data_IF_890365247997
#
_entry.id   IF_890365247997
#
_cell.length_a   1.000
_cell.length_b   1.000
_cell.length_c   1.000
_cell.angle_alpha   90.00
_cell.angle_beta   90.00
_cell.angle_gamma   90.00
#
_symmetry.space_group_name_H-M   'P 1'
#
loop_
_entity.id
_entity.type
_entity.pdbx_description
1 polymer ?
#
# COMPACT_ATOMS: atom_id res chain seq x y z
N UNK A 1 -10.34 5.51 -15.27
CA UNK A 1 -9.05 6.49 -14.13
C UNK A 1 -9.79 5.37 -12.90
N UNK A 2 -8.38 5.00 -12.41
CA UNK A 2 -8.27 3.82 -11.31
C UNK A 2 -8.21 4.94 -10.15
N UNK A 3 -9.13 4.77 -9.11
CA UNK A 3 -8.91 5.44 -7.79
C UNK A 3 -8.55 4.66 -6.61
N UNK A 4 -6.93 5.20 -6.12
CA UNK A 4 -6.32 4.46 -5.39
C UNK A 4 -6.80 5.33 -3.86
N UNK A 5 -7.66 4.18 -3.06
CA UNK A 5 -7.50 5.04 -1.57
C UNK A 5 -7.14 4.69 -0.75
N UNK A 6 -6.05 5.20 0.11
CA UNK A 6 -5.59 5.15 0.96
C UNK A 6 -5.65 5.46 2.14
N UNK A 7 -6.74 4.25 3.07
CA UNK A 7 -7.03 4.70 4.66
C UNK A 7 -5.94 4.82 5.60
N UNK A 8 -5.95 6.29 5.95
CA UNK A 8 -5.22 7.23 6.69
C UNK A 8 -6.08 7.39 8.00
N UNK A 9 -5.06 7.32 9.43
CA UNK A 9 -5.03 7.18 10.78
C UNK A 9 -6.03 8.33 10.90
N UNK A 10 -5.19 9.60 10.27
CA UNK A 10 -5.58 10.83 10.32
C UNK A 10 -7.54 11.01 10.78
N UNK A 11 -8.06 9.72 9.20
CA UNK A 11 -9.26 10.04 9.76
C UNK A 11 -9.70 8.84 10.50
N UNK A 12 -11.38 9.03 11.35
CA UNK A 12 -11.74 7.87 12.18
C UNK A 12 -12.53 7.32 11.22
N UNK A 13 -11.98 5.78 11.08
CA UNK A 13 -12.42 4.87 10.30
C UNK A 13 -13.49 4.70 9.59
N UNK A 14 -14.97 5.11 10.76
CA UNK A 14 -16.27 5.61 10.22
C UNK A 14 -16.45 6.37 9.28
N UNK A 15 -15.72 7.34 9.42
CA UNK A 15 -15.72 8.81 8.21
C UNK A 15 -15.25 8.10 6.72
N UNK A 16 -13.89 8.04 6.72
CA UNK A 16 -13.72 7.03 5.58
C UNK A 16 -14.62 6.03 5.34
N UNK A 17 -15.47 4.95 5.99
CA UNK A 17 -16.86 4.16 5.48
C UNK A 17 -17.42 5.39 4.53
N UNK A 18 -18.07 6.08 4.95
CA UNK A 18 -18.65 7.03 4.30
C UNK A 18 -18.31 7.86 3.16
N UNK A 19 -16.94 7.90 3.21
CA UNK A 19 -16.73 8.17 2.02
C UNK A 19 -17.00 7.46 0.51
N UNK A 20 -16.33 5.95 1.43
CA UNK A 20 -15.80 4.80 0.60
C UNK A 20 -17.81 4.72 -0.05
N UNK A 21 -18.51 4.51 0.75
CA UNK A 21 -19.68 4.44 0.31
C UNK A 21 -20.53 5.06 -0.89
N UNK A 22 -20.07 6.22 -1.15
CA UNK A 22 -20.31 7.49 -2.35
C UNK A 22 -19.50 6.82 -3.31
N UNK A 23 -18.52 6.24 -3.29
CA UNK A 23 -17.41 5.78 -4.38
C UNK A 23 -17.16 4.77 -4.81
N UNK A 24 -17.83 3.37 -3.79
CA UNK A 24 -17.66 1.96 -4.22
C UNK A 24 -17.67 1.77 -5.27
N UNK A 25 -18.92 2.16 -6.65
CA UNK A 25 -19.27 1.57 -7.88
C UNK A 25 -17.98 2.18 -9.08
N UNK A 26 -17.19 2.87 -8.76
CA UNK A 26 -16.38 3.72 -8.93
C UNK A 26 -14.81 3.23 -8.93
N UNK A 27 -14.58 2.51 -7.61
CA UNK A 27 -12.88 2.45 -6.92
C UNK A 27 -12.68 0.66 -7.82
N UNK A 28 -11.60 0.77 -8.25
CA UNK A 28 -10.56 -0.67 -8.80
C UNK A 28 -9.81 -0.63 -7.80
N UNK A 29 -8.85 -0.42 -7.17
CA UNK A 29 -8.47 -1.25 -5.94
C UNK A 29 -8.12 0.14 -4.85
N UNK A 30 -8.14 -0.51 -3.42
CA UNK A 30 -7.88 0.35 -2.22
C UNK A 30 -6.99 -0.15 -1.43
N UNK A 31 -6.05 0.54 -1.35
CA UNK A 31 -4.99 0.55 -0.40
C UNK A 31 -5.29 0.24 1.23
N UNK A 32 -5.45 -0.65 2.10
CA UNK A 32 -5.48 -0.45 3.08
C UNK A 32 -4.22 -0.37 4.36
N UNK A 33 -4.29 0.45 4.49
CA UNK A 33 -2.92 1.29 5.63
C UNK A 33 -3.27 1.71 6.35
N UNK A 34 -3.16 1.15 7.58
CA UNK A 34 -2.84 1.83 8.97
C UNK A 34 -2.05 1.23 9.30
N UNK A 35 -0.72 2.38 9.95
CA UNK A 35 0.30 2.00 10.41
C UNK A 35 0.43 1.27 11.77
N UNK A 36 -0.71 1.95 12.62
CA UNK A 36 -0.80 1.97 14.01
C UNK A 36 -1.32 1.26 14.49
N UNK A 37 -2.83 0.35 13.29
CA UNK A 37 -3.17 -0.86 13.48
C UNK A 37 -2.72 -2.01 13.55
N UNK A 38 -3.27 -3.05 14.98
CA UNK A 38 -3.16 -4.30 14.27
C UNK A 38 -3.89 -5.06 13.88
N UNK A 39 -3.19 -6.23 13.44
CA UNK A 39 -3.98 -7.31 12.70
C UNK A 39 -4.90 -7.58 12.36
N UNK A 40 -5.52 -8.03 13.48
CA UNK A 40 -7.07 -7.77 14.02
C UNK A 40 -8.25 -6.92 13.75
N UNK A 41 -7.78 -5.59 13.99
CA UNK A 41 -8.10 -3.92 13.43
C UNK A 41 -8.03 -4.07 11.87
N UNK A 42 -6.88 -4.57 11.50
CA UNK A 42 -7.11 -4.42 9.59
C UNK A 42 -8.02 -5.54 9.25
N UNK A 43 -8.03 -6.31 9.80
CA UNK A 43 -9.17 -7.14 9.51
C UNK A 43 -10.40 -6.91 9.92
N UNK A 44 -11.10 -6.52 11.01
CA UNK A 44 -12.42 -6.15 11.34
C UNK A 44 -12.15 -5.08 9.96
N UNK A 45 -11.39 -4.31 9.70
CA UNK A 45 -11.35 -3.06 8.45
C UNK A 45 -11.90 -3.70 7.23
N UNK A 46 -11.38 -4.18 6.84
CA UNK A 46 -11.45 -5.47 5.45
C UNK A 46 -12.83 -5.83 5.51
N UNK A 47 -13.16 -6.55 6.66
CA UNK A 47 -14.65 -7.32 6.56
C UNK A 47 -15.51 -6.23 6.63
N UNK A 48 -15.55 -4.92 6.99
CA UNK A 48 -16.57 -3.70 6.72
C UNK A 48 -16.08 -3.05 5.32
N UNK A 49 -14.98 -3.24 4.61
CA UNK A 49 -15.72 -2.74 3.42
C UNK A 49 -15.89 -4.04 2.41
N UNK A 50 -16.03 -5.29 2.97
CA UNK A 50 -16.56 -6.64 2.16
C UNK A 50 -17.87 -6.07 2.27
N UNK A 51 -18.46 -5.90 3.66
CA UNK A 51 -20.00 -5.67 3.76
C UNK A 51 -20.51 -4.61 2.93
N UNK A 52 -19.89 -3.59 2.26
CA UNK A 52 -19.88 -2.65 1.52
C UNK A 52 -20.18 -2.56 0.49
N UNK A 53 -19.97 -3.90 0.20
CA UNK A 53 -19.81 -4.22 -1.53
C UNK A 53 -18.55 -4.39 -2.47
N UNK A 54 -17.43 -3.72 -1.47
CA UNK A 54 -16.02 -4.13 -1.94
C UNK A 54 -15.41 -5.64 -2.42
N UNK A 55 -14.53 -5.89 -2.81
CA UNK A 55 -14.66 -7.28 -3.14
C UNK A 55 -12.67 -7.63 -2.83
N UNK A 56 -12.07 -8.55 -2.34
CA UNK A 56 -10.93 -8.85 -2.43
C UNK A 56 -10.20 -8.63 -3.24
N UNK A 57 -10.16 -8.90 -4.65
CA UNK A 57 -9.54 -8.36 -5.76
C UNK A 57 -9.89 -7.00 -6.06
N UNK A 58 -10.24 -6.28 -5.15
CA UNK A 58 -10.35 -4.53 -5.07
C UNK A 58 -9.19 -4.35 -4.11
N UNK A 59 -8.40 -5.00 -3.17
CA UNK A 59 -7.90 -4.58 -2.44
C UNK A 59 -6.36 -5.16 -1.99
N UNK A 60 -5.33 -3.91 -1.04
CA UNK A 60 -4.10 -4.24 -1.26
C UNK A 60 -3.46 -3.78 -0.35
N UNK A 61 -3.41 -4.55 0.54
CA UNK A 61 -2.75 -4.58 2.29
C UNK A 61 -1.54 -3.93 2.10
N UNK A 62 -1.50 -3.05 2.93
CA UNK A 62 -0.08 -2.73 3.24
C UNK A 62 1.03 -3.05 4.38
N UNK A 63 2.13 -3.60 3.89
CA UNK A 63 2.98 -4.24 5.18
C UNK A 63 2.97 -5.95 5.32
N UNK A 64 1.90 -6.19 5.69
CA UNK A 64 1.49 -7.09 5.95
C UNK A 64 1.30 -8.62 4.84
N UNK A 65 2.41 -8.77 4.23
CA UNK A 65 2.08 -9.63 2.75
C UNK A 65 1.78 -11.08 3.25
N UNK A 66 2.17 -11.77 4.60
CA UNK A 66 1.38 -13.09 4.98
C UNK A 66 -0.23 -13.16 5.38
N UNK A 67 -0.59 -12.00 5.74
CA UNK A 67 -1.88 -11.76 5.98
C UNK A 67 -2.87 -11.16 4.98
N UNK A 68 -2.17 -10.50 3.78
CA UNK A 68 -2.42 -10.26 2.52
C UNK A 68 -2.99 -11.93 2.24
N UNK A 69 -2.01 -12.64 1.73
CA UNK A 69 -2.26 -14.20 1.01
C UNK A 69 -3.04 -15.13 1.85
N UNK A 70 -3.17 -14.71 3.25
CA UNK A 70 -4.08 -15.52 4.05
C UNK A 70 -5.54 -15.02 4.22
N UNK A 71 -5.69 -13.76 3.65
CA UNK A 71 -6.84 -13.05 3.50
C UNK A 71 -7.22 -13.40 2.05
N UNK A 72 -6.81 -13.51 0.72
CA UNK A 72 -7.20 -13.86 -0.27
C UNK A 72 -7.44 -12.35 -0.97
N UNK A 73 -6.24 -11.38 -0.80
CA UNK A 73 -6.57 -9.84 -1.04
C UNK A 73 -5.84 -10.10 -2.21
N UNK A 74 -6.38 -9.09 -3.12
CA UNK A 74 -5.77 -8.73 -4.41
C UNK A 74 -3.96 -8.73 -4.43
N UNK A 75 -3.74 -8.04 -3.05
CA UNK A 75 -1.85 -7.74 -3.10
C UNK A 75 -1.45 -7.17 -1.94
N UNK A 76 -0.11 -6.91 -1.47
CA UNK A 76 0.50 -6.44 -0.64
C UNK A 76 1.40 -5.14 -1.08
N UNK A 77 1.54 -4.04 -0.58
CA UNK A 77 2.44 -3.04 -0.93
C UNK A 77 3.45 -2.62 0.87
N UNK A 78 4.38 -2.99 0.30
CA UNK A 78 5.98 -2.91 1.06
C UNK A 78 6.15 -1.76 0.98
N UNK A 79 6.64 -1.15 2.38
CA UNK A 79 7.29 0.30 2.37
C UNK A 79 8.70 0.09 2.44
N UNK A 80 9.43 0.87 1.67
CA UNK A 80 10.99 0.89 1.30
C UNK A 80 11.76 0.27 2.97
N UNK A 81 10.84 0.11 3.99
CA UNK A 81 11.91 -0.51 5.07
C UNK A 81 11.47 -1.73 5.31
N UNK A 82 10.73 -2.73 4.18
CA UNK A 82 10.20 -3.97 4.66
C UNK A 82 11.37 -4.28 4.52
N UNK A 83 11.30 -6.08 5.48
CA UNK A 83 12.52 -7.17 5.24
C UNK A 83 11.92 -8.16 4.35
N UNK A 84 10.79 -8.04 3.88
CA UNK A 84 10.37 -8.52 2.80
C UNK A 84 11.26 -8.85 1.52
N UNK A 85 11.81 -10.31 1.08
CA UNK A 85 12.13 -10.38 -0.30
C UNK A 85 11.23 -10.57 -1.39
N UNK A 86 11.16 -9.53 -2.33
CA UNK A 86 9.63 -9.71 -3.28
C UNK A 86 9.86 -10.96 -4.04
N UNK A 87 11.00 -11.74 -4.33
CA UNK A 87 11.04 -13.15 -4.73
C UNK A 87 10.59 -14.21 -4.36
N UNK A 88 11.00 -14.61 -3.12
CA UNK A 88 10.25 -15.51 -1.73
C UNK A 88 9.09 -15.11 -1.97
N UNK A 89 8.17 -13.86 -1.68
CA UNK A 89 6.50 -13.90 -1.44
C UNK A 89 6.05 -14.10 -3.07
N UNK A 90 6.55 -13.87 -3.89
CA UNK A 90 5.92 -14.28 -5.35
C UNK A 90 6.43 -16.02 -5.40
N UNK A 91 7.62 -16.47 -4.85
CA UNK A 91 7.94 -18.06 -5.08
C UNK A 91 6.46 -18.46 -4.10
N UNK A 92 6.02 -18.42 -3.09
CA UNK A 92 5.27 -18.77 -2.38
C UNK A 92 3.97 -18.42 -2.51
N UNK A 93 3.44 -17.04 -2.86
CA UNK A 93 2.29 -16.65 -3.22
C UNK A 93 2.35 -16.10 -4.99
N UNK A 94 2.13 -16.93 -6.04
CA UNK A 94 2.35 -16.51 -7.17
C UNK A 94 1.38 -15.31 -8.03
N UNK A 95 0.48 -15.65 -7.48
CA UNK A 95 -0.93 -14.91 -7.78
C UNK A 95 -1.33 -13.40 -6.92
N UNK A 96 -0.39 -13.51 -5.78
CA UNK A 96 -0.27 -12.14 -4.95
C UNK A 96 0.36 -10.90 -5.75
N UNK A 97 0.01 -9.78 -5.81
CA UNK A 97 0.42 -8.82 -6.48
C UNK A 97 1.51 -7.86 -5.38
N UNK A 98 2.84 -7.65 -5.92
CA UNK A 98 3.43 -6.97 -4.86
C UNK A 98 3.91 -5.81 -5.68
N UNK A 99 3.42 -5.09 -5.03
CA UNK A 99 3.95 -3.52 -4.98
C UNK A 99 5.33 -3.21 -3.59
N UNK A 100 5.81 -1.98 -4.02
CA UNK A 100 7.05 -1.90 -3.07
C UNK A 100 7.13 -0.25 -3.10
N UNK A 101 7.55 0.37 -2.01
CA UNK A 101 8.22 1.84 -2.22
C UNK A 101 9.55 2.00 -2.41
N UNK A 102 10.21 2.81 -2.91
CA UNK A 102 11.42 2.71 -3.30
C UNK A 102 12.01 3.95 -3.15
N UNK A 103 13.12 4.37 -2.71
CA UNK A 103 13.63 6.10 -2.34
C UNK A 103 14.66 6.59 -3.39
N UNK A 104 15.76 5.54 -3.88
CA UNK A 104 16.75 5.62 -4.92
C UNK A 104 16.11 4.80 -6.50
N UNK A 105 16.87 5.46 -7.39
CA UNK A 105 17.00 4.75 -8.71
C UNK A 105 17.80 2.92 -8.27
N UNK A 106 18.20 2.93 -7.44
CA UNK A 106 19.36 1.61 -7.07
C UNK A 106 18.42 0.60 -6.58
N UNK A 107 17.49 1.29 -5.50
CA UNK A 107 16.43 0.62 -5.17
C UNK A 107 15.18 -0.09 -5.65
N UNK A 108 15.36 0.71 -6.52
CA UNK A 108 13.84 0.86 -7.58
C UNK A 108 14.53 -0.48 -8.58
N UNK A 109 15.67 -0.51 -9.13
CA UNK A 109 15.70 -1.70 -10.20
C UNK A 109 16.29 -3.19 -9.36
N UNK A 110 16.65 -2.60 -7.96
CA UNK A 110 16.62 -3.76 -7.18
C UNK A 110 15.54 -4.66 -7.20
N UNK A 111 14.39 -4.27 -6.88
CA UNK A 111 12.90 -4.41 -6.70
C UNK A 111 12.33 -5.01 -7.51
N UNK A 112 12.66 -3.97 -8.78
CA UNK A 112 12.23 -4.40 -10.00
C UNK A 112 12.72 -6.11 -10.43
N UNK A 113 13.97 -6.17 -10.58
CA UNK A 113 14.56 -7.34 -10.26
C UNK A 113 14.35 -8.90 -9.70
N UNK A 114 13.81 -8.59 -8.49
CA UNK A 114 12.85 -8.91 -7.48
C UNK A 114 11.83 -9.08 -7.52
N UNK A 115 11.35 -9.19 -8.55
CA UNK A 115 9.88 -9.31 -9.24
C UNK A 115 8.63 -7.97 -8.84
N UNK A 116 9.01 -6.95 -8.38
CA UNK A 116 8.23 -6.49 -8.04
C UNK A 116 6.95 -5.81 -9.49
N UNK A 117 5.74 -6.02 -8.70
CA UNK A 117 4.26 -5.79 -10.08
C UNK A 117 4.50 -4.20 -10.02
N UNK A 118 4.67 -3.18 -9.06
CA UNK A 118 4.76 -2.18 -9.46
C UNK A 118 5.24 -0.86 -8.14
N UNK A 119 6.41 0.18 -8.40
CA UNK A 119 7.21 0.62 -7.86
C UNK A 119 6.40 1.75 -7.54
N UNK A 120 6.52 2.23 -6.03
CA UNK A 120 5.87 4.04 -6.20
C UNK A 120 7.56 4.47 -5.24
N UNK A 121 7.94 5.55 -6.15
CA UNK A 121 9.10 6.35 -5.46
C UNK A 121 8.66 7.40 -4.88
N UNK A 122 8.77 7.16 -3.60
CA UNK A 122 8.57 8.33 -2.40
C UNK A 122 10.49 9.10 -2.29
N UNK A 123 9.69 10.73 -2.46
CA UNK A 123 10.06 11.86 -1.96
C UNK A 123 10.17 12.69 -3.85
N UNK A 124 8.97 13.12 -4.72
CA UNK A 124 8.58 13.90 -5.71
C UNK A 124 8.53 14.96 -4.75
N UNK A 125 7.77 15.17 -3.91
CA UNK A 125 7.95 16.27 -3.59
C UNK A 125 8.15 16.26 -1.75
N UNK A 126 9.22 17.31 -1.46
CA UNK A 126 9.41 17.59 0.36
C UNK A 126 8.06 17.70 0.95
N UNK A 127 7.51 16.84 1.57
CA UNK A 127 6.40 17.47 2.51
C UNK A 127 7.18 17.93 3.80
N UNK A 128 6.66 18.77 4.33
CA UNK A 128 7.76 19.77 5.66
C UNK A 128 7.42 18.76 6.76
N UNK A 129 7.66 17.55 6.93
CA UNK A 129 7.96 16.93 8.25
C UNK A 129 9.12 16.46 8.37
N UNK A 130 10.46 16.88 8.36
CA UNK A 130 11.39 17.08 8.73
C UNK A 130 11.78 18.32 8.99
N UNK A 131 11.59 18.89 9.92
CA UNK A 131 13.10 20.37 9.33
C UNK A 131 14.35 20.19 9.71
N UNK A 132 14.53 20.69 8.40
CA UNK A 132 16.66 21.03 8.76
C UNK A 132 17.80 20.53 8.10
N UNK A 133 16.97 19.85 6.72
CA UNK A 133 18.10 19.45 6.02
C UNK A 133 18.20 20.32 4.64
N UNK A 134 19.09 21.04 4.76
CA UNK A 134 19.80 21.75 3.50
C UNK A 134 20.15 20.93 2.33
N UNK A 135 20.45 21.42 1.19
CA UNK A 135 21.11 20.78 0.11
C UNK A 135 21.15 21.75 -0.95
N UNK A 136 22.15 22.10 -1.22
CA UNK A 136 22.73 22.97 -2.30
C UNK A 136 22.45 22.38 -3.31
N UNK A 137 21.92 23.34 -4.49
CA UNK A 137 21.23 23.49 -6.43
C UNK A 137 21.96 22.42 -6.68
N UNK A 138 21.42 22.08 -7.39
CA UNK A 138 22.01 21.62 -8.82
C UNK A 138 22.13 22.97 -9.58
N UNK A 139 23.38 23.54 -9.82
CA UNK A 139 24.38 23.82 -10.71
C UNK A 139 24.25 23.43 -12.18
N UNK A 140 24.00 23.75 -13.62
CA UNK A 140 23.68 23.28 -14.90
C UNK A 140 25.04 22.52 -15.99
#
# INVERSE_FOLDING_TARGET
MSWHLVTDAQLPFHMQIRILKQCVPHITTIHVRDKQASLQRLKQQIDHMLRLGLRTDQMILNTHAEAAAAWGLKGVHLPASSAYRIRELKAKHPDLIVGASVHAKDEALTQAEEGADYLYFGHVFETNSKPGITHEGWHS
#
